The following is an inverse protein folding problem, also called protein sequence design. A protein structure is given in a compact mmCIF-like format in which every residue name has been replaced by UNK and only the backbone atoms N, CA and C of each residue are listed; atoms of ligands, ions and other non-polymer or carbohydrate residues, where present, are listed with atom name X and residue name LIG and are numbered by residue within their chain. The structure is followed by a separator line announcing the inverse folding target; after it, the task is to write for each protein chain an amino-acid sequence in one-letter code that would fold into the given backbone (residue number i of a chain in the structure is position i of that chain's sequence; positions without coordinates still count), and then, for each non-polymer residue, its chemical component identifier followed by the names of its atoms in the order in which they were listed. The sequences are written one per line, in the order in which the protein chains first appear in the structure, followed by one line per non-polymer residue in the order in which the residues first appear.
data_IF_767066895610
#
_entry.id   IF_767066895610
#
_cell.length_a   1.000
_cell.length_b   1.000
_cell.length_c   1.000
_cell.angle_alpha   90.00
_cell.angle_beta   90.00
_cell.angle_gamma   90.00
#
_symmetry.space_group_name_H-M   'P 1'
#
loop_
_entity.id
_entity.type
_entity.pdbx_description
1 polymer ?
#
# COMPACT_ATOMS: atom_id res chain seq x y z
N UNK A 1 -2.58 29.66 -71.84
CA UNK A 1 -2.76 28.68 -72.97
C UNK A 1 -3.12 27.13 -72.40
N UNK A 2 -4.00 26.83 -73.29
CA UNK A 2 -3.99 24.98 -73.70
C UNK A 2 -4.08 23.95 -72.93
N UNK A 3 -4.98 23.14 -72.76
CA UNK A 3 -6.57 22.67 -73.58
C UNK A 3 -6.98 21.68 -72.35
N UNK A 4 -8.22 22.00 -72.01
CA UNK A 4 -9.33 20.67 -71.71
C UNK A 4 -9.05 19.58 -72.48
N UNK A 5 -9.68 18.21 -72.05
CA UNK A 5 -10.16 17.39 -72.52
C UNK A 5 -11.12 16.64 -71.70
N UNK A 6 -12.45 17.03 -71.37
CA UNK A 6 -13.66 16.47 -70.97
C UNK A 6 -13.60 14.89 -71.98
N UNK A 7 -13.48 13.27 -71.26
CA UNK A 7 -14.17 12.06 -71.51
C UNK A 7 -15.26 12.02 -71.21
N UNK A 8 -16.41 12.15 -71.51
CA UNK A 8 -17.96 11.56 -70.91
C UNK A 8 -18.14 10.50 -71.49
N UNK A 9 -18.12 9.51 -70.76
CA UNK A 9 -18.90 7.57 -71.61
C UNK A 9 -19.47 7.19 -70.61
N UNK A 10 -20.67 6.87 -70.66
CA UNK A 10 -22.28 6.13 -70.09
C UNK A 10 -21.94 4.84 -70.30
N UNK A 11 -22.12 3.90 -68.99
CA UNK A 11 -22.02 2.55 -68.62
C UNK A 11 -23.56 2.36 -68.19
N UNK A 12 -24.99 1.78 -68.87
CA UNK A 12 -25.53 1.47 -68.09
C UNK A 12 -25.93 -0.23 -67.88
N UNK A 13 -26.47 0.00 -66.79
CA UNK A 13 -26.99 -1.40 -67.01
C UNK A 13 -26.68 -2.78 -66.20
N UNK A 14 -27.69 -3.06 -64.97
CA UNK A 14 -28.26 -4.47 -64.51
C UNK A 14 -28.03 -4.34 -62.99
N UNK A 15 -29.26 -3.92 -62.44
CA UNK A 15 -30.01 -5.04 -61.38
C UNK A 15 -29.39 -6.26 -60.67
N UNK A 16 -29.85 -5.81 -59.23
CA UNK A 16 -30.17 -7.08 -58.65
C UNK A 16 -29.14 -8.04 -57.86
N UNK A 17 -28.47 -7.26 -56.71
CA UNK A 17 -28.29 -8.67 -55.85
C UNK A 17 -29.00 -8.41 -54.63
N UNK A 18 -29.93 -8.61 -53.79
CA UNK A 18 -30.23 -7.91 -52.00
C UNK A 18 -28.58 -8.95 -51.87
N UNK A 19 -28.20 -7.91 -50.89
CA UNK A 19 -26.86 -8.53 -49.89
C UNK A 19 -27.15 -8.02 -48.46
N UNK A 20 -27.53 -8.92 -47.95
CA UNK A 20 -27.99 -8.29 -46.24
C UNK A 20 -26.74 -8.19 -45.54
N UNK A 21 -26.23 -6.67 -45.49
CA UNK A 21 -24.81 -6.80 -44.84
C UNK A 21 -25.08 -6.37 -43.23
N UNK A 22 -25.08 -7.61 -42.69
CA UNK A 22 -24.89 -7.52 -41.58
C UNK A 22 -23.87 -6.35 -40.85
N UNK A 23 -24.45 -5.17 -40.76
CA UNK A 23 -23.23 -4.26 -39.84
C UNK A 23 -23.11 -5.00 -38.45
N UNK A 24 -22.04 -5.66 -38.26
CA UNK A 24 -21.34 -5.79 -36.60
C UNK A 24 -20.89 -4.37 -36.12
N UNK A 25 -21.62 -3.51 -35.55
CA UNK A 25 -21.74 -2.77 -34.31
C UNK A 25 -20.69 -3.09 -33.50
N UNK A 26 -19.37 -3.09 -33.64
CA UNK A 26 -18.53 -3.33 -32.90
C UNK A 26 -18.93 -2.43 -31.37
N UNK A 27 -19.88 -2.90 -30.40
CA UNK A 27 -19.81 -2.52 -29.22
C UNK A 27 -18.33 -2.57 -28.67
N UNK A 28 -17.13 -1.53 -28.89
CA UNK A 28 -16.23 -1.28 -27.77
C UNK A 28 -16.46 -0.71 -26.22
N UNK A 29 -16.76 -2.26 -25.76
CA UNK A 29 -16.78 -1.79 -23.97
C UNK A 29 -15.45 -1.33 -24.13
N UNK A 30 -15.30 0.02 -23.35
CA UNK A 30 -14.63 0.64 -22.80
C UNK A 30 -14.69 0.44 -20.97
N UNK A 31 -14.03 -0.82 -21.29
CA UNK A 31 -13.79 -1.13 -19.64
C UNK A 31 -12.97 -0.01 -18.84
N UNK A 32 -13.66 1.36 -18.59
CA UNK A 32 -12.85 2.09 -17.95
C UNK A 32 -12.57 1.62 -16.30
N UNK A 33 -11.16 1.53 -16.21
CA UNK A 33 -10.66 1.24 -14.97
C UNK A 33 -11.24 2.61 -13.94
N UNK A 34 -12.12 2.65 -13.49
CA UNK A 34 -12.66 3.15 -12.03
C UNK A 34 -11.47 3.03 -11.37
N UNK A 35 -10.71 4.09 -11.12
CA UNK A 35 -9.40 3.98 -10.15
C UNK A 35 -10.42 4.47 -9.19
N UNK A 36 -10.84 3.58 -8.12
CA UNK A 36 -11.47 4.09 -6.97
C UNK A 36 -11.20 4.87 -5.80
N UNK A 37 -10.76 6.43 -6.11
CA UNK A 37 -10.00 6.68 -4.61
C UNK A 37 -10.63 6.16 -3.34
N UNK A 38 -10.03 5.67 -2.86
CA UNK A 38 -10.61 5.34 -1.19
C UNK A 38 -10.88 6.31 -0.52
N UNK A 39 -11.98 6.36 0.28
CA UNK A 39 -12.39 8.01 1.16
C UNK A 39 -11.62 8.22 1.95
N UNK A 40 -12.16 9.40 2.46
CA UNK A 40 -11.03 10.01 3.25
C UNK A 40 -10.68 9.62 4.51
N UNK A 41 -9.86 8.64 4.74
CA UNK A 41 -9.87 8.05 6.62
C UNK A 41 -9.67 6.38 6.11
N UNK A 42 -9.97 6.10 4.97
CA UNK A 42 -9.88 4.34 4.75
C UNK A 42 -8.33 3.83 4.83
N UNK A 43 -7.92 3.07 5.94
CA UNK A 43 -6.90 2.52 6.04
C UNK A 43 -6.22 2.26 4.36
N UNK A 44 -4.89 2.09 3.93
CA UNK A 44 -4.68 1.51 2.45
C UNK A 44 -3.73 0.48 3.23
N UNK A 45 -3.35 -0.75 2.36
CA UNK A 45 -2.54 -1.72 3.02
C UNK A 45 -2.36 -2.74 1.76
N UNK A 46 -1.06 -3.49 1.66
CA UNK A 46 -0.95 -4.60 0.41
C UNK A 46 -1.85 -5.23 0.92
N UNK A 47 -1.86 -6.56 0.25
CA UNK A 47 -2.47 -8.04 0.73
C UNK A 47 -2.05 -8.49 1.88
N UNK A 48 -2.42 -8.74 2.67
CA UNK A 48 -1.60 -9.61 3.89
C UNK A 48 -0.34 -10.88 3.37
N UNK A 49 -1.31 -11.43 2.14
CA UNK A 49 -0.20 -12.29 1.24
C UNK A 49 0.87 -12.34 1.04
N UNK A 50 1.18 -10.71 0.52
CA UNK A 50 2.97 -10.17 -0.08
C UNK A 50 3.68 -10.27 1.09
N UNK A 51 2.97 -9.77 2.51
CA UNK A 51 4.04 -9.76 4.17
C UNK A 51 3.75 -11.29 5.08
N UNK A 52 3.64 -12.11 4.19
CA UNK A 52 3.55 -13.34 4.96
C UNK A 52 4.68 -14.13 5.40
N UNK A 53 5.09 -14.77 6.35
CA UNK A 53 6.30 -14.95 6.83
C UNK A 53 7.56 -14.10 6.78
N UNK A 54 7.19 -13.00 7.07
CA UNK A 54 8.67 -11.78 6.19
C UNK A 54 8.83 -10.90 8.03
N UNK A 55 10.26 -10.50 8.21
CA UNK A 55 10.06 -10.07 9.45
C UNK A 55 10.83 -8.81 9.38
N UNK A 56 10.33 -7.66 9.93
CA UNK A 56 10.72 -6.23 9.31
C UNK A 56 11.19 -5.44 10.88
N UNK A 57 12.46 -4.89 10.58
CA UNK A 57 12.64 -4.47 12.01
C UNK A 57 13.06 -2.78 11.93
N UNK A 58 12.19 -1.69 12.53
CA UNK A 58 12.14 -0.19 12.26
C UNK A 58 13.19 0.18 12.63
N UNK A 59 13.93 0.74 11.52
CA UNK A 59 15.52 1.59 10.74
C UNK A 59 15.44 2.57 10.61
N UNK A 60 13.93 3.56 11.07
CA UNK A 60 14.19 4.71 10.59
C UNK A 60 12.66 5.17 11.07
N UNK A 61 12.71 6.63 11.57
CA UNK A 61 10.88 6.73 12.48
C UNK A 61 11.23 8.82 12.27
N UNK A 62 10.19 9.19 10.86
CA UNK A 62 10.28 10.41 10.90
C UNK A 62 9.22 10.85 10.85
N UNK A 63 9.22 12.44 12.15
CA UNK A 63 8.51 12.79 12.41
C UNK A 63 7.67 14.15 11.33
N UNK A 64 6.57 14.49 11.53
CA UNK A 64 5.73 15.23 10.41
C UNK A 64 6.85 16.73 10.15
N UNK A 65 6.80 17.19 8.87
CA UNK A 65 7.51 18.36 8.75
C UNK A 65 7.37 19.34 9.64
N UNK A 66 8.23 20.64 9.65
CA UNK A 66 7.72 21.20 10.83
C UNK A 66 7.19 22.88 10.01
N UNK A 67 6.90 23.54 10.18
CA UNK A 67 6.24 25.23 9.76
C UNK A 67 7.40 25.24 8.30
N UNK A 68 8.65 25.12 8.26
CA UNK A 68 9.81 25.45 7.16
C UNK A 68 9.96 23.79 6.43
N UNK A 69 9.18 23.26 6.58
CA UNK A 69 9.28 21.91 5.76
C UNK A 69 10.36 21.01 5.84
N UNK A 70 10.65 21.43 7.39
CA UNK A 70 12.15 20.25 8.09
C UNK A 70 11.78 18.91 8.70
N UNK A 71 12.29 17.62 8.29
CA UNK A 71 11.98 16.59 8.66
C UNK A 71 12.58 16.28 9.65
N UNK A 72 12.26 16.01 11.16
CA UNK A 72 13.01 15.47 11.79
C UNK A 72 12.95 13.96 12.08
N UNK A 73 13.96 13.48 12.47
CA UNK A 73 13.76 11.76 13.01
C UNK A 73 13.86 11.70 14.44
N UNK A 74 12.85 10.65 15.05
CA UNK A 74 12.96 10.31 16.74
C UNK A 74 14.48 9.25 16.86
N UNK A 75 14.95 9.36 17.58
CA UNK A 75 15.64 8.50 17.91
C UNK A 75 15.20 7.16 18.42
N UNK A 76 15.82 5.62 18.20
CA UNK A 76 15.50 4.88 18.08
C UNK A 76 15.98 3.65 18.05
N UNK A 77 15.97 2.60 19.19
CA UNK A 77 17.03 1.64 19.39
C UNK A 77 17.07 0.55 17.75
N UNK A 78 18.33 0.62 17.56
CA UNK A 78 18.91 -0.06 16.30
C UNK A 78 19.54 -1.22 16.83
N UNK A 79 18.97 -2.74 15.54
CA UNK A 79 20.15 -3.79 16.13
C UNK A 79 19.44 -4.74 16.95
N UNK A 80 19.82 -5.82 17.29
CA UNK A 80 19.59 -6.63 18.44
C UNK A 80 19.83 -6.48 19.43
N UNK A 81 20.95 -5.87 19.94
CA UNK A 81 21.85 -6.01 21.13
C UNK A 81 20.52 -4.82 21.92
N UNK A 82 20.36 -3.63 21.14
CA UNK A 82 19.07 -2.50 21.67
C UNK A 82 17.51 -3.07 22.23
N UNK A 83 17.33 -4.28 21.62
CA UNK A 83 16.22 -4.29 21.43
C UNK A 83 15.40 -3.66 20.87
N UNK A 84 15.21 -3.94 19.20
CA UNK A 84 14.54 -3.12 18.35
C UNK A 84 13.04 -2.88 18.48
N UNK A 85 11.87 -2.23 17.89
CA UNK A 85 10.96 -2.53 17.51
C UNK A 85 11.07 -3.13 16.08
N UNK A 86 10.09 -4.31 16.38
CA UNK A 86 10.52 -5.32 15.23
C UNK A 86 8.91 -5.70 14.96
N UNK A 87 8.24 -6.20 14.12
CA UNK A 87 7.16 -6.81 13.01
C UNK A 87 7.62 -7.83 12.87
N UNK A 88 6.58 -9.06 12.89
CA UNK A 88 6.93 -10.19 12.03
C UNK A 88 5.19 -10.57 11.80
N UNK A 89 4.72 -11.28 10.58
CA UNK A 89 4.01 -11.33 9.91
C UNK A 89 3.76 -12.69 9.74
N UNK A 90 3.28 -13.54 10.38
CA UNK A 90 3.33 -14.99 10.60
C UNK A 90 2.47 -15.41 8.96
N UNK A 91 3.16 -16.90 9.01
CA UNK A 91 3.32 -17.40 7.67
C UNK A 91 1.83 -17.66 7.68
N UNK A 92 0.71 -18.00 7.99
CA UNK A 92 -0.81 -18.15 8.27
C UNK A 92 -1.72 -17.13 7.68
N UNK A 93 -0.46 -15.66 7.80
CA UNK A 93 -1.25 -14.05 7.32
C UNK A 93 -2.36 -13.59 8.38
N UNK A 94 -2.55 -14.28 9.47
CA UNK A 94 -3.43 -13.89 10.16
C UNK A 94 -3.31 -13.06 11.34
N UNK A 95 -1.67 -13.25 11.62
CA UNK A 95 -1.67 -11.78 12.98
C UNK A 95 -0.14 -11.70 12.49
N UNK A 96 -0.24 -10.27 12.91
CA UNK A 96 1.27 -9.83 13.30
C UNK A 96 1.80 -10.08 14.99
N UNK A 97 2.73 -9.74 15.35
CA UNK A 97 3.59 -10.28 16.23
C UNK A 97 5.08 -9.58 16.42
N UNK A 98 5.54 -8.87 17.10
CA UNK A 98 6.67 -8.28 17.92
C UNK A 98 7.05 -7.65 18.90
N UNK A 99 8.06 -6.99 18.95
CA UNK A 99 8.61 -6.05 20.19
C UNK A 99 8.15 -4.83 19.83
N UNK A 100 7.94 -3.89 20.68
CA UNK A 100 8.21 -2.33 20.86
C UNK A 100 9.26 -1.65 21.27
N UNK A 101 10.17 -2.60 21.62
CA UNK A 101 11.55 -2.33 22.44
C UNK A 101 11.71 -1.96 23.68
N UNK A 102 10.55 -2.76 23.93
CA UNK A 102 10.18 -2.40 25.87
C UNK A 102 9.50 -3.95 26.05
N UNK A 103 8.18 -3.47 25.43
CA UNK A 103 7.73 -5.04 25.40
C UNK A 103 7.09 -5.53 24.47
N UNK A 104 6.20 -6.71 24.00
CA UNK A 104 6.01 -7.79 23.17
C UNK A 104 4.39 -7.37 22.92
N UNK A 105 4.49 -7.39 21.59
CA UNK A 105 2.96 -7.32 21.08
C UNK A 105 2.59 -8.13 19.80
N UNK A 106 0.75 -8.62 19.96
CA UNK A 106 -0.04 -9.25 18.95
C UNK A 106 -0.69 -8.21 18.65
N UNK A 107 -0.81 -8.14 17.44
CA UNK A 107 -2.23 -7.65 16.61
C UNK A 107 -2.56 -8.97 15.57
N UNK A 108 -4.27 -8.77 15.38
CA UNK A 108 -4.92 -9.56 14.49
C UNK A 108 -4.85 -8.76 12.97
N UNK A 109 -4.65 -9.67 11.78
CA UNK A 109 -5.01 -9.04 10.72
C UNK A 109 -6.57 -9.13 10.05
N UNK A 110 -7.22 -7.89 9.83
CA UNK A 110 -8.68 -7.99 9.37
C UNK A 110 -8.50 -7.98 7.67
N UNK A 111 -8.38 -8.36 7.06
CA UNK A 111 -8.70 -8.60 5.58
C UNK A 111 -9.59 -8.17 4.46
N UNK A 112 -9.44 -6.89 3.49
CA UNK A 112 -10.97 -6.61 2.91
C UNK A 112 -10.23 -6.57 1.79
N UNK A 113 -11.07 -5.38 1.02
CA UNK A 113 -11.12 -5.30 -0.58
C UNK A 113 -10.38 -4.66 -0.74
N UNK A 114 -9.37 -3.75 0.16
CA UNK A 114 -8.52 -2.38 0.10
C UNK A 114 -6.79 -3.13 0.32
N UNK A 115 -6.86 -4.22 1.05
CA UNK A 115 -6.28 -4.76 1.45
C UNK A 115 -6.16 -4.91 2.98
N UNK A 116 -5.49 -5.19 3.74
CA UNK A 116 -5.64 -5.69 5.48
C UNK A 116 -5.61 -4.43 6.52
N UNK A 117 -6.32 -4.49 7.90
CA UNK A 117 -5.91 -3.46 8.53
C UNK A 117 -5.35 -4.56 10.06
N UNK A 118 -4.81 -3.90 10.81
CA UNK A 118 -4.67 -4.38 12.30
C UNK A 118 -5.49 -3.84 13.19
N UNK A 119 -6.21 -5.28 13.89
CA UNK A 119 -7.01 -5.63 14.94
C UNK A 119 -6.24 -5.76 16.31
N UNK A 120 -7.38 -5.70 17.53
CA UNK A 120 -6.95 -6.56 18.53
C UNK A 120 -5.56 -5.90 18.98
N UNK A 121 -4.62 -5.07 18.83
CA UNK A 121 -3.64 -4.90 19.51
C UNK A 121 -3.19 -4.96 20.70
N UNK A 122 -2.68 -5.95 21.53
CA UNK A 122 -2.49 -6.04 22.49
C UNK A 122 -1.18 -6.33 22.83
N UNK A 123 -0.15 -5.49 23.96
CA UNK A 123 1.36 -5.77 24.40
C UNK A 123 1.01 -6.41 25.95
N UNK A 124 2.33 -6.72 26.78
CA UNK A 124 2.99 -7.08 27.44
C UNK A 124 3.20 -6.05 28.54
N UNK A 125 2.91 -5.77 29.92
CA UNK A 125 3.47 -4.97 30.44
C UNK A 125 4.16 -5.09 31.32
N UNK A 126 5.48 -5.30 31.07
CA UNK A 126 6.83 -4.90 31.59
C UNK A 126 7.00 -3.34 32.08
N UNK A 127 8.19 -3.17 32.73
CA UNK A 127 8.64 -2.12 33.57
C UNK A 127 9.98 -1.66 32.49
N UNK A 128 10.34 -0.59 31.84
CA UNK A 128 11.22 -0.22 31.63
C UNK A 128 11.79 1.02 31.51
N UNK A 129 12.87 1.76 31.09
CA UNK A 129 13.51 3.13 31.47
C UNK A 129 12.49 3.92 30.77
N UNK A 130 12.31 4.90 30.98
CA UNK A 130 11.13 6.31 30.62
C UNK A 130 11.08 6.54 28.72
N UNK A 131 11.73 6.25 28.61
CA UNK A 131 11.97 6.65 27.09
C UNK A 131 11.79 5.66 26.49
N UNK A 132 12.09 4.37 26.98
CA UNK A 132 11.36 3.56 26.10
C UNK A 132 10.04 3.13 26.42
N UNK A 133 9.26 3.57 27.51
CA UNK A 133 8.04 3.65 27.63
C UNK A 133 6.93 4.88 27.16
N UNK A 134 7.66 5.63 26.88
CA UNK A 134 7.63 6.77 25.91
C UNK A 134 7.48 6.66 24.22
N UNK A 135 8.40 5.56 23.86
CA UNK A 135 8.89 5.25 22.48
C UNK A 135 7.77 4.35 22.12
N UNK A 136 7.36 2.97 23.22
CA UNK A 136 6.34 2.17 23.29
C UNK A 136 4.66 2.75 22.79
N UNK A 137 4.51 3.55 23.86
CA UNK A 137 3.29 4.14 23.89
C UNK A 137 3.16 5.12 22.48
N UNK A 138 3.83 5.52 21.56
CA UNK A 138 3.78 6.14 21.08
C UNK A 138 3.96 5.32 19.11
N UNK A 139 4.92 4.14 19.55
CA UNK A 139 4.88 3.35 18.58
C UNK A 139 3.43 2.49 18.27
N UNK A 140 2.71 1.91 19.78
CA UNK A 140 1.84 0.98 19.55
C UNK A 140 0.41 2.52 18.95
N UNK A 141 0.49 3.36 19.37
CA UNK A 141 -0.37 4.46 18.99
C UNK A 141 -0.56 5.06 17.52
N UNK A 142 1.17 4.89 16.33
CA UNK A 142 0.82 5.05 15.14
C UNK A 142 0.44 3.35 14.73
N UNK A 143 0.53 2.59 15.20
CA UNK A 143 0.35 1.47 14.96
C UNK A 143 -1.47 0.89 14.88
N UNK A 144 -2.31 1.61 15.87
CA UNK A 144 -3.44 1.42 15.68
C UNK A 144 -4.13 2.63 15.07
N UNK A 145 -3.52 4.03 14.90
CA UNK A 145 -4.06 4.90 13.98
C UNK A 145 -3.29 4.96 12.55
N UNK A 146 -2.76 4.19 12.05
CA UNK A 146 -1.60 4.09 10.36
C UNK A 146 -3.34 4.93 10.04
N UNK A 147 -2.60 5.60 8.47
CA UNK A 147 -3.63 5.95 7.25
C UNK A 147 -3.05 4.48 6.29
N UNK A 148 -1.79 4.24 6.32
CA UNK A 148 -1.25 3.13 5.22
C UNK A 148 0.11 2.39 5.20
N UNK A 149 -0.33 1.18 5.35
CA UNK A 149 1.51 0.23 4.94
C UNK A 149 1.33 0.05 3.86
N UNK A 150 3.03 0.83 3.37
CA UNK A 150 3.39 0.35 1.70
C UNK A 150 4.82 -0.63 1.89
N UNK A 151 4.78 -1.26 1.25
CA UNK A 151 5.40 -2.30 0.62
C UNK A 151 6.15 -1.68 -0.46
N UNK A 152 7.38 -1.67 0.00
CA UNK A 152 8.82 -1.26 -1.77
C UNK A 152 10.37 -2.06 -1.07
N UNK A 153 10.10 -2.94 -2.09
CA UNK A 153 11.26 -4.73 -2.01
C UNK A 153 11.25 -4.80 -0.59
N UNK A 154 13.10 -4.30 0.00
CA UNK A 154 13.31 -4.78 1.49
C UNK A 154 12.35 -3.62 2.46
N UNK A 155 11.86 -2.37 2.26
CA UNK A 155 11.19 -1.79 3.06
C UNK A 155 9.82 -1.75 3.57
N UNK A 156 9.54 -1.42 4.58
CA UNK A 156 8.10 -1.25 4.64
C UNK A 156 7.93 -0.06 5.32
N UNK A 157 6.91 0.89 5.06
CA UNK A 157 6.34 2.19 5.26
C UNK A 157 5.34 2.19 5.99
N UNK A 158 5.33 2.52 7.50
CA UNK A 158 3.83 2.59 8.26
C UNK A 158 3.63 4.10 8.42
N UNK A 159 2.71 4.78 7.23
CA UNK A 159 2.34 6.17 7.62
C UNK A 159 0.88 6.27 8.14
N UNK A 160 1.36 7.32 9.48
CA UNK A 160 1.16 7.87 10.78
C UNK A 160 -0.28 8.66 10.02
N UNK A 161 -1.68 8.66 10.55
CA UNK A 161 -2.63 9.65 10.38
C UNK A 161 -2.11 11.20 10.93
N UNK A 162 -0.93 11.66 11.52
CA UNK A 162 -0.11 12.55 11.50
C UNK A 162 0.45 13.13 10.75
N UNK A 163 0.62 11.94 9.96
CA UNK A 163 1.86 12.25 8.87
C UNK A 163 3.31 11.67 9.09
N UNK A 164 3.51 10.89 10.39
CA UNK A 164 4.72 10.57 10.43
C UNK A 164 4.80 9.26 9.81
N UNK A 165 6.17 9.41 9.70
CA UNK A 165 6.59 7.92 8.72
C UNK A 165 7.30 6.65 9.76
N UNK A 166 7.49 5.33 9.90
CA UNK A 166 8.11 4.89 10.79
C UNK A 166 8.47 4.01 9.68
N UNK A 167 9.67 3.91 8.79
CA UNK A 167 10.61 2.97 7.92
C UNK A 167 11.18 1.44 8.76
N UNK A 168 10.88 0.57 8.29
CA UNK A 168 11.01 -0.48 8.71
C UNK A 168 12.06 -1.60 7.51
N UNK A 169 12.92 -1.95 7.97
CA UNK A 169 13.74 -2.93 7.04
C UNK A 169 13.96 -4.08 6.93
N UNK A 170 13.29 -5.23 6.30
CA UNK A 170 13.12 -6.43 5.84
C UNK A 170 14.73 -7.35 6.87
N UNK A 171 14.34 -8.15 7.48
CA UNK A 171 15.43 -8.77 8.39
C UNK A 171 14.87 -10.81 8.24
N UNK A 172 16.07 -11.16 7.65
CA UNK A 172 15.45 -12.73 8.03
C UNK A 172 14.83 -13.01 9.06
N UNK A 173 14.06 -14.09 8.40
CA UNK A 173 13.19 -14.54 9.82
C UNK A 173 14.18 -15.91 9.79
N UNK A 174 14.54 -15.68 11.48
CA UNK A 174 15.29 -16.99 12.13
C UNK A 174 14.73 -18.44 12.25
N UNK A 175 14.82 -19.27 11.38
CA UNK A 175 14.04 -20.67 11.70
C UNK A 175 14.13 -20.89 13.39
#
# INVERSE_FOLDING_TARGET
MVHLKSFNTPFKGHAKQLGLWLSCLGLTLLTACANVIPPCGAKVSPPSSELRNTKWELTRWNLPPNSYGEVRTRQIPIGEASNPIQMTFEANGQRVSGSTGCNRFTAEIDEDTKGFSLKKITATKMSCNPQRMELENDFLYELNDYRSIVRNGDQLLLIGSDREVLSFTQRPVSK
#
